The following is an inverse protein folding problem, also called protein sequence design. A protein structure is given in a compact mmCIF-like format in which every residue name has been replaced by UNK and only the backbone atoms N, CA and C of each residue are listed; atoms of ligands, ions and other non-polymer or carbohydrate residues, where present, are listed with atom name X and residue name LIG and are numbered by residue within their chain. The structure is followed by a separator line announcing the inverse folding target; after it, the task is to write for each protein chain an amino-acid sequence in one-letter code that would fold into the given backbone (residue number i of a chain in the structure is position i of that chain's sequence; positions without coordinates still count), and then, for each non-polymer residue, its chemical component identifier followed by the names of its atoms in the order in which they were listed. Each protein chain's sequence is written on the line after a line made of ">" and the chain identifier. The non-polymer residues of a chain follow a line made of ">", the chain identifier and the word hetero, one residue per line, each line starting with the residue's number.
data_IF_839473529797
#
_entry.id   IF_839473529797
#
_cell.length_a   1.000
_cell.length_b   1.000
_cell.length_c   1.000
_cell.angle_alpha   90.00
_cell.angle_beta   90.00
_cell.angle_gamma   90.00
#
_symmetry.space_group_name_H-M   'P 1'
#
loop_
_entity.id
_entity.type
_entity.pdbx_description
1 polymer ?
#
# COMPACT_ATOMS: atom_id res chain seq x y z
N UNK A 1 -19.15 -10.42 5.04
CA UNK A 1 -17.94 -9.56 5.52
C UNK A 1 -17.37 -9.00 3.90
N UNK A 2 -17.74 -7.46 3.89
CA UNK A 2 -17.18 -7.40 2.43
C UNK A 2 -14.96 -6.97 3.07
N UNK A 3 -14.24 -7.78 2.42
CA UNK A 3 -12.75 -7.65 3.32
C UNK A 3 -12.31 -6.54 2.51
N UNK A 4 -12.83 -5.90 1.37
CA UNK A 4 -12.36 -5.23 0.31
C UNK A 4 -12.64 -3.82 1.21
N UNK A 5 -14.01 -3.30 1.54
CA UNK A 5 -14.56 -2.33 2.11
C UNK A 5 -13.85 -2.12 3.43
N UNK A 6 -13.11 -3.40 4.32
CA UNK A 6 -12.47 -3.14 5.25
C UNK A 6 -11.30 -3.03 5.34
N UNK A 7 -10.60 -3.11 4.39
CA UNK A 7 -9.26 -3.12 3.89
C UNK A 7 -9.33 -1.33 3.75
N UNK A 8 -10.14 -0.88 2.96
CA UNK A 8 -10.13 0.71 2.73
C UNK A 8 -10.55 1.18 3.43
N UNK A 9 -11.67 0.73 4.70
CA UNK A 9 -11.74 1.40 5.92
C UNK A 9 -11.05 1.64 6.78
N UNK A 10 -9.66 0.39 6.97
CA UNK A 10 -8.98 0.41 8.11
C UNK A 10 -7.78 1.62 7.82
N UNK A 11 -7.43 1.38 6.09
CA UNK A 11 -6.20 2.08 5.80
C UNK A 11 -6.74 4.06 5.82
N UNK A 12 -7.77 4.47 5.35
CA UNK A 12 -8.26 5.23 5.84
C UNK A 12 -8.49 6.33 7.24
N UNK A 13 -8.33 5.38 8.49
CA UNK A 13 -8.02 5.67 9.19
C UNK A 13 -6.55 6.49 9.58
N UNK A 14 -5.94 6.30 8.65
CA UNK A 14 -4.26 7.17 8.99
C UNK A 14 -4.59 8.18 7.89
N UNK A 15 -5.48 8.49 7.45
CA UNK A 15 -5.65 9.62 6.27
C UNK A 15 -5.35 10.77 6.82
N UNK A 16 -4.77 11.79 6.38
CA UNK A 16 -4.03 12.79 6.73
C UNK A 16 -2.49 12.96 8.30
N UNK A 17 -2.25 11.22 8.60
CA UNK A 17 -1.49 11.29 8.68
C UNK A 17 0.13 11.88 8.17
N UNK A 18 0.53 12.99 8.65
CA UNK A 18 1.95 13.34 7.75
C UNK A 18 3.43 13.48 8.32
N UNK A 19 4.28 13.93 7.61
CA UNK A 19 5.77 14.00 7.57
C UNK A 19 6.13 15.53 8.69
N UNK A 20 6.18 15.13 9.98
CA UNK A 20 5.77 16.33 10.92
C UNK A 20 7.66 16.50 11.22
N UNK A 21 8.50 15.25 11.20
CA UNK A 21 10.15 15.38 11.13
C UNK A 21 10.70 15.56 10.13
N UNK A 22 10.51 15.57 9.00
CA UNK A 22 10.91 15.15 7.69
C UNK A 22 11.60 13.70 7.44
N UNK A 23 11.66 13.34 6.28
CA UNK A 23 12.85 12.13 6.22
C UNK A 23 11.74 10.91 6.56
N UNK A 24 10.36 10.79 5.81
CA UNK A 24 9.88 9.69 6.42
C UNK A 24 9.38 9.60 7.68
N UNK A 25 9.69 10.72 9.01
CA UNK A 25 9.13 10.71 9.83
C UNK A 25 7.92 11.44 10.39
N UNK A 26 7.48 10.64 11.89
CA UNK A 26 6.69 11.00 12.12
C UNK A 26 6.15 10.44 13.64
N UNK A 27 5.09 10.80 14.51
CA UNK A 27 5.11 9.83 15.79
C UNK A 27 4.73 8.07 15.18
N UNK A 28 3.80 8.48 13.99
CA UNK A 28 2.96 7.88 13.53
C UNK A 28 3.56 6.96 12.35
N UNK A 29 4.35 7.39 11.96
CA UNK A 29 5.40 6.77 10.52
C UNK A 29 6.58 6.04 11.96
N UNK A 30 7.32 6.32 12.15
CA UNK A 30 7.92 5.54 13.54
C UNK A 30 7.33 4.41 13.69
N UNK A 31 6.49 4.43 14.38
CA UNK A 31 5.52 3.34 14.96
C UNK A 31 5.34 2.54 13.95
N UNK A 32 4.90 2.69 13.06
CA UNK A 32 4.46 1.49 11.87
C UNK A 32 5.68 0.75 11.69
N UNK A 33 6.93 1.66 11.56
CA UNK A 33 8.34 0.96 11.13
C UNK A 33 8.93 0.04 12.08
N UNK A 34 8.91 0.52 13.34
CA UNK A 34 9.59 0.16 14.44
C UNK A 34 8.75 -1.16 14.59
N UNK A 35 7.37 -1.47 14.10
CA UNK A 35 6.69 -2.65 13.76
C UNK A 35 6.80 -3.73 12.68
N UNK A 36 7.10 -2.87 11.96
CA UNK A 36 7.61 -3.89 10.96
C UNK A 36 9.10 -4.44 11.09
N UNK A 37 9.55 -5.29 10.69
CA UNK A 37 10.62 -6.52 10.81
C UNK A 37 11.42 -5.75 8.86
N UNK A 38 12.66 -5.81 9.32
CA UNK A 38 13.50 -5.34 8.01
C UNK A 38 13.45 -3.83 8.35
N UNK A 39 12.42 -2.81 8.70
CA UNK A 39 12.38 -1.42 8.57
C UNK A 39 13.44 -1.00 9.38
N UNK A 40 13.53 0.23 9.15
CA UNK A 40 14.63 1.30 10.05
C UNK A 40 13.80 2.35 10.24
N UNK A 41 14.02 3.55 11.55
CA UNK A 41 13.44 4.50 11.76
C UNK A 41 13.77 5.64 10.09
N UNK A 42 13.16 6.15 9.45
CA UNK A 42 13.19 7.21 8.56
C UNK A 42 13.34 5.78 6.96
N UNK A 43 12.63 4.68 7.01
CA UNK A 43 12.24 4.06 5.71
C UNK A 43 11.17 4.39 5.72
N UNK A 44 11.57 4.64 3.96
CA UNK A 44 9.94 4.80 2.84
C UNK A 44 8.70 3.67 4.04
N UNK A 45 7.33 4.31 3.92
CA UNK A 45 6.52 3.62 4.36
C UNK A 45 5.21 3.26 3.86
N UNK A 46 5.27 3.49 2.64
CA UNK A 46 4.19 2.79 1.60
C UNK A 46 3.92 1.36 1.93
N UNK A 47 4.69 0.46 2.05
CA UNK A 47 4.63 -1.02 2.51
C UNK A 47 4.31 -1.02 3.92
N UNK A 48 5.20 -0.70 4.68
CA UNK A 48 4.78 -0.83 6.23
C UNK A 48 3.53 -0.04 6.57
N UNK A 49 2.80 0.90 5.93
CA UNK A 49 1.49 1.14 6.31
C UNK A 49 0.77 0.23 5.79
N UNK A 50 0.44 -0.44 4.41
CA UNK A 50 -0.37 -1.24 3.93
C UNK A 50 -0.08 -2.43 4.79
N UNK A 51 0.85 -3.60 5.13
CA UNK A 51 1.09 -4.06 6.45
C UNK A 51 0.40 -3.59 7.64
N UNK A 52 0.72 -2.95 7.96
CA UNK A 52 0.36 -2.58 9.54
C UNK A 52 -1.59 -2.36 9.46
N UNK A 53 -1.95 -2.15 8.68
CA UNK A 53 -2.96 -1.89 7.98
C UNK A 53 -3.97 -2.94 8.05
N UNK A 54 -3.29 -4.70 7.19
CA UNK A 54 -3.87 -5.70 7.30
C UNK A 54 -3.33 -6.34 8.40
N UNK A 55 -2.41 -5.97 9.04
CA UNK A 55 -2.23 -6.39 10.76
C UNK A 55 -3.54 -6.20 11.37
N UNK A 56 -3.65 -4.61 11.78
CA UNK A 56 -4.76 -4.21 12.63
C UNK A 56 -6.41 -5.05 12.25
N UNK A 57 -6.13 -5.05 10.59
CA UNK A 57 -7.82 -6.15 10.77
C UNK A 57 -7.86 -7.30 10.98
N UNK A 58 -6.45 -8.03 10.90
CA UNK A 58 -6.55 -8.71 11.57
C UNK A 58 -6.82 -9.53 12.90
N UNK A 59 -6.62 -8.67 13.84
CA UNK A 59 -6.93 -8.60 15.00
C UNK A 59 -7.61 -8.25 15.44
N UNK A 60 -9.08 -6.75 14.70
CA UNK A 60 -9.97 -6.79 14.68
C UNK A 60 -11.10 -7.88 14.44
N UNK A 61 -10.79 -8.61 13.09
CA UNK A 61 -11.84 -9.36 12.28
C UNK A 61 -11.50 -11.15 12.83
N UNK A 62 -10.29 -11.65 13.10
CA UNK A 62 -10.03 -12.57 13.82
C UNK A 62 -10.02 -13.88 12.76
N UNK A 63 -8.46 -12.64 11.65
CA UNK A 63 -8.66 -13.33 10.34
C UNK A 63 -7.07 -13.21 10.13
N UNK A 64 -6.25 -14.09 9.12
CA UNK A 64 -5.03 -14.34 9.11
C UNK A 64 -4.80 -13.83 7.71
N UNK A 65 -4.00 -12.78 6.74
CA UNK A 65 -3.58 -12.55 5.38
C UNK A 65 -2.14 -13.55 5.63
N UNK A 66 -2.49 -14.16 4.15
CA UNK A 66 -1.51 -15.04 3.73
C UNK A 66 -0.40 -14.55 2.66
N UNK A 67 0.07 -13.51 3.09
CA UNK A 67 1.04 -12.54 2.60
C UNK A 67 1.90 -12.27 3.45
N UNK A 68 3.12 -12.19 2.53
CA UNK A 68 4.71 -11.71 2.82
C UNK A 68 4.43 -10.45 3.90
N UNK A 69 5.72 -10.16 5.07
CA UNK A 69 5.80 -9.48 5.73
C UNK A 69 7.56 -8.60 5.18
N UNK A 70 7.56 -7.79 4.51
CA UNK A 70 8.43 -7.04 3.83
C UNK A 70 7.79 -5.41 3.72
N UNK A 71 8.87 -4.32 4.12
CA UNK A 71 8.75 -2.84 4.18
C UNK A 71 9.09 -2.36 2.67
N UNK A 72 10.05 -3.08 1.59
CA UNK A 72 10.37 -3.00 0.23
C UNK A 72 8.96 -3.40 -0.94
N UNK A 73 8.40 -2.39 -1.57
CA UNK A 73 6.91 -2.86 -1.94
C UNK A 73 7.17 -3.96 -3.41
N UNK A 74 8.35 -4.23 -3.97
CA UNK A 74 8.84 -4.76 -4.81
C UNK A 74 9.40 -6.04 -4.32
N UNK A 75 9.94 -6.40 -2.98
CA UNK A 75 10.28 -7.82 -2.68
C UNK A 75 8.74 -8.03 -1.74
N UNK A 76 7.71 -7.57 -1.53
CA UNK A 76 6.45 -7.91 -0.79
C UNK A 76 5.67 -8.86 -2.58
N UNK A 77 5.81 -7.79 -2.99
CA UNK A 77 5.43 -8.70 -4.32
C UNK A 77 5.74 -9.43 -4.95
N UNK A 78 7.08 -9.89 -5.32
CA UNK A 78 7.79 -10.53 -5.70
C UNK A 78 7.88 -12.01 -4.97
N UNK A 79 7.13 -12.02 -2.99
CA UNK A 79 7.16 -13.38 -2.37
C UNK A 79 6.08 -13.63 -2.07
N UNK A 80 5.00 -12.70 -2.75
CA UNK A 80 3.68 -13.07 -2.80
C UNK A 80 3.44 -14.57 -3.61
N UNK A 81 2.38 -15.42 -2.98
CA UNK A 81 1.98 -16.06 -3.40
C UNK A 81 1.49 -15.99 -5.36
N UNK A 82 1.61 -16.74 -6.15
CA UNK A 82 1.19 -16.10 -7.39
C UNK A 82 -0.26 -16.21 -7.85
N UNK A 83 -0.62 -16.98 -6.92
CA UNK A 83 -2.37 -17.26 -6.71
C UNK A 83 -3.05 -15.75 -6.75
N UNK A 84 -2.19 -15.23 -6.19
CA UNK A 84 -3.02 -13.78 -5.57
C UNK A 84 -2.57 -12.91 -6.42
N UNK A 85 -1.69 -13.19 -7.41
CA UNK A 85 -1.21 -11.97 -8.56
C UNK A 85 -2.55 -11.58 -9.29
N UNK A 86 -2.32 -10.62 -9.93
CA UNK A 86 -3.30 -10.31 -11.17
C UNK A 86 -3.49 -9.53 -11.72
N UNK A 87 -4.18 -9.52 -13.30
CA UNK A 87 -4.34 -8.13 -14.34
C UNK A 87 -5.09 -7.29 -13.80
N UNK A 88 -6.10 -7.50 -13.09
CA UNK A 88 -7.23 -6.69 -13.02
C UNK A 88 -7.05 -5.22 -11.77
N UNK A 89 -7.27 -4.24 -12.67
CA UNK A 89 -7.53 -2.79 -11.74
C UNK A 89 -8.83 -2.91 -10.80
N UNK A 90 -9.04 -3.70 -9.85
CA UNK A 90 -10.13 -3.80 -9.13
C UNK A 90 -10.18 -2.87 -8.04
N UNK A 91 -11.11 -2.22 -7.16
CA UNK A 91 -11.29 -1.57 -6.19
C UNK A 91 -10.48 -2.19 -5.22
N UNK A 92 -9.60 -2.58 -3.79
CA UNK A 92 -9.48 -3.13 -3.16
C UNK A 92 -7.66 -4.17 -3.42
N UNK A 93 -7.46 -4.36 -4.55
CA UNK A 93 -6.74 -4.62 -5.21
C UNK A 93 -5.34 -3.81 -5.05
N UNK A 94 -4.16 -3.99 -4.36
CA UNK A 94 -2.63 -3.56 -4.72
C UNK A 94 -2.46 -3.38 -5.85
N UNK A 95 -2.08 -2.41 -6.32
CA UNK A 95 -0.89 -1.98 -7.49
C UNK A 95 0.37 -1.60 -6.90
N UNK A 96 1.41 -2.25 -7.35
CA UNK A 96 2.93 -2.38 -7.29
C UNK A 96 3.62 -1.29 -8.20
N UNK A 97 3.92 -0.21 -8.08
CA UNK A 97 5.33 0.40 -9.20
C UNK A 97 6.67 0.11 -8.81
N UNK A 98 7.38 0.25 -9.86
CA UNK A 98 8.69 0.41 -9.86
C UNK A 98 9.41 1.64 -10.27
N UNK A 99 9.78 2.38 -9.33
CA UNK A 99 11.00 3.38 -9.59
C UNK A 99 11.56 3.25 -10.97
N UNK A 100 11.43 3.78 -12.03
CA UNK A 100 12.54 4.05 -13.32
C UNK A 100 13.86 4.02 -12.86
N UNK A 101 14.28 4.64 -12.20
CA UNK A 101 15.51 5.22 -11.38
C UNK A 101 15.70 4.24 -9.93
N UNK A 102 16.55 3.32 -10.12
CA UNK A 102 17.25 2.10 -8.84
C UNK A 102 15.92 0.94 -8.29
N UNK A 103 16.09 0.05 -7.13
CA UNK A 103 15.49 -0.47 -7.39
C UNK A 103 14.17 -1.14 -7.04
N UNK A 104 14.16 0.13 -6.00
CA UNK A 104 13.01 0.45 -5.51
C UNK A 104 11.50 0.75 -5.67
N UNK A 105 10.50 0.34 -5.07
CA UNK A 105 9.38 0.34 -5.67
C UNK A 105 8.40 1.66 -5.34
N UNK A 106 7.20 1.41 -5.46
CA UNK A 106 5.91 2.15 -4.62
C UNK A 106 4.94 1.60 -4.04
N UNK A 107 3.91 1.24 -3.70
CA UNK A 107 2.36 0.52 -3.78
C UNK A 107 1.25 1.32 -3.06
N UNK A 108 -0.08 1.23 -4.09
CA UNK A 108 -1.44 2.01 -3.81
C UNK A 108 -2.32 0.96 -3.59
N UNK A 109 -3.03 1.50 -2.54
CA UNK A 109 -4.31 0.69 -3.09
C UNK A 109 -5.88 1.42 -3.95
N UNK A 110 -6.10 0.52 -4.77
CA UNK A 110 -7.08 0.77 -5.76
C UNK A 110 -8.28 1.32 -4.65
N UNK A 111 -9.01 2.72 -4.93
CA UNK A 111 -10.38 2.67 -4.50
C UNK A 111 -11.08 3.40 -5.37
N UNK A 112 -10.88 3.23 -6.70
CA UNK A 112 -12.08 3.15 -7.80
C UNK A 112 -11.70 2.88 -8.92
N UNK A 113 -12.11 2.56 -9.73
CA UNK A 113 -12.37 2.17 -11.40
C UNK A 113 -11.48 2.94 -12.27
N UNK A 114 -10.72 2.06 -13.01
CA UNK A 114 -9.94 3.37 -14.52
C UNK A 114 -10.76 4.11 -15.18
N UNK A 115 -10.84 5.03 -15.26
CA UNK A 115 -11.16 5.58 -16.37
C UNK A 115 -10.61 5.36 -17.95
N UNK A 116 -11.26 5.92 -19.00
CA UNK A 116 -11.36 5.76 -20.38
C UNK A 116 -9.63 5.98 -20.48
N UNK A 117 -9.08 6.82 -20.01
CA UNK A 117 -7.23 7.32 -19.83
C UNK A 117 -6.60 6.29 -18.67
N UNK A 118 -7.28 5.59 -18.30
CA UNK A 118 -6.50 4.84 -17.52
C UNK A 118 -6.11 5.35 -16.25
N UNK A 119 -6.45 6.72 -15.80
CA UNK A 119 -6.46 6.92 -14.40
C UNK A 119 -7.84 7.01 -13.25
N UNK A 120 -7.10 6.53 -11.78
CA UNK A 120 -7.96 5.91 -11.25
C UNK A 120 -7.46 6.50 -9.88
N UNK A 121 -8.52 6.56 -8.67
CA UNK A 121 -8.71 7.13 -7.04
C UNK A 121 -7.53 6.16 -6.84
N UNK A 122 -6.36 6.28 -6.08
CA UNK A 122 -5.77 5.33 -5.28
C UNK A 122 -5.79 6.04 -3.85
N UNK A 123 -5.50 4.96 -2.75
CA UNK A 123 -5.43 5.38 -1.33
C UNK A 123 -3.60 5.07 -1.34
N UNK A 124 -2.48 5.59 -0.96
CA UNK A 124 -1.13 5.72 -0.55
C UNK A 124 -0.78 6.31 0.67
N UNK A 125 0.02 5.36 1.16
CA UNK A 125 1.17 5.79 2.40
C UNK A 125 2.27 6.24 1.54
N UNK A 126 3.09 7.40 2.17
CA UNK A 126 4.27 8.01 1.14
C UNK A 126 4.12 8.45 0.60
N UNK A 127 3.41 9.36 -0.02
CA UNK A 127 3.57 10.19 -1.05
C UNK A 127 2.83 11.36 -0.72
N UNK A 128 3.51 12.41 -1.68
CA UNK A 128 3.51 13.86 -1.76
C UNK A 128 2.31 14.86 -1.92
N UNK A 129 1.33 15.28 -1.84
CA UNK A 129 0.29 16.16 -2.37
C UNK A 129 -0.08 17.72 -1.78
N UNK A 130 0.21 18.61 -2.95
CA UNK A 130 0.75 19.93 -2.24
C UNK A 130 2.15 19.67 -1.61
N UNK A 131 2.11 20.52 -1.02
CA UNK A 131 3.62 21.02 -0.22
C UNK A 131 3.30 19.41 1.15
N UNK A 132 2.86 18.77 1.25
CA UNK A 132 2.98 17.65 2.60
C UNK A 132 2.86 16.35 1.99
N UNK A 133 3.94 15.78 2.76
CA UNK A 133 4.09 13.97 2.33
C UNK A 133 3.51 13.87 3.93
N UNK A 134 2.62 12.66 3.34
CA UNK A 134 1.73 11.79 4.41
C UNK A 134 0.99 10.30 3.57
N UNK A 135 0.34 10.46 3.98
CA UNK A 135 -1.28 9.43 3.71
C UNK A 135 -2.28 9.83 3.04
N UNK A 136 -2.33 9.57 1.98
CA UNK A 136 -3.21 10.82 1.13
C UNK A 136 -4.44 9.61 -0.12
N UNK A 137 -4.99 10.08 -0.39
CA UNK A 137 -6.32 9.78 -1.58
C UNK A 137 -4.76 10.49 -2.84
N UNK A 138 -4.74 9.89 -3.79
CA UNK A 138 -3.98 10.41 -5.76
C UNK A 138 -4.49 10.12 -6.55
N UNK A 139 -4.93 10.52 -7.48
CA UNK A 139 -4.49 9.78 -8.73
C UNK A 139 -3.82 9.09 -9.19
N UNK A 140 -3.67 7.86 -9.87
CA UNK A 140 -2.66 7.01 -10.92
C UNK A 140 -2.74 7.07 -11.56
N UNK A 141 -2.15 6.64 -12.73
CA UNK A 141 -2.55 5.73 -14.15
C UNK A 141 -1.85 4.43 -14.63
N UNK A 142 -2.80 3.41 -15.01
CA UNK A 142 -2.21 2.24 -15.35
C UNK A 142 -0.93 2.13 -16.07
N UNK A 143 -0.42 3.50 -16.62
CA UNK A 143 0.53 3.13 -17.54
C UNK A 143 1.30 3.64 -16.62
N UNK A 144 1.54 4.09 -15.31
CA UNK A 144 2.17 5.08 -14.57
C UNK A 144 2.66 6.13 -14.73
N UNK A 145 3.55 7.36 -14.33
CA UNK A 145 4.33 8.21 -14.56
C UNK A 145 5.67 8.51 -14.82
N UNK A 146 6.37 9.31 -14.80
CA UNK A 146 7.52 9.92 -15.05
C UNK A 146 8.88 9.74 -14.32
N UNK A 147 8.43 9.03 -13.52
CA UNK A 147 8.85 8.08 -11.84
C UNK A 147 9.02 7.45 -11.71
N UNK A 148 7.72 6.46 -12.19
CA UNK A 148 6.97 5.31 -11.90
C UNK A 148 6.38 4.40 -13.17
N UNK A 149 7.10 3.05 -13.44
CA UNK A 149 6.97 1.79 -14.23
C UNK A 149 5.50 1.31 -13.49
N UNK A 150 4.70 0.65 -13.91
CA UNK A 150 3.63 -0.61 -13.68
C UNK A 150 4.48 -1.55 -13.72
N UNK A 151 4.46 -2.03 -12.15
CA UNK A 151 5.32 -3.30 -11.68
C UNK A 151 4.03 -4.68 -11.60
N UNK A 152 3.19 -4.64 -10.86
CA UNK A 152 2.05 -5.90 -11.08
C UNK A 152 1.18 -5.51 -9.90
N UNK A 153 -0.41 -6.30 -9.90
CA UNK A 153 -1.24 -6.16 -9.06
C UNK A 153 -0.98 -7.76 -8.18
N UNK A 154 -1.82 -7.23 -7.05
CA UNK A 154 -2.51 -8.34 -6.01
C UNK A 154 -3.45 -8.02 -5.63
N UNK A 155 -4.33 -9.23 -5.89
CA UNK A 155 -5.69 -9.47 -5.29
C UNK A 155 -5.98 -9.47 -3.89
N UNK A 156 -5.82 -9.25 -2.70
CA UNK A 156 -5.65 -9.16 -1.16
C UNK A 156 -6.90 -9.71 -0.57
N UNK A 157 -7.94 -9.51 -1.21
CA UNK A 157 -9.22 -9.84 -0.98
C UNK A 157 -9.73 -11.55 -1.14
N UNK A 158 -8.73 -12.28 -1.41
CA UNK A 158 -8.26 -13.80 -1.63
C UNK A 158 -7.61 -14.12 -0.81
N UNK A 159 -6.50 -13.48 -0.07
CA UNK A 159 -5.42 -13.90 0.27
C UNK A 159 -5.51 -13.75 1.93
N UNK A 160 -7.04 -14.01 2.57
CA UNK A 160 -6.92 -14.37 4.10
C UNK A 160 -7.68 -15.70 4.02
N UNK A 161 -7.96 -16.03 5.74
CA UNK A 161 -8.38 -16.83 6.16
C UNK A 161 -8.99 -16.86 7.32
N UNK A 162 -10.26 -17.07 8.16
CA UNK A 162 -10.27 -17.48 9.49
C UNK A 162 -9.55 -17.85 10.30
N UNK A 163 -9.33 -17.08 11.44
CA UNK A 163 -8.45 -17.89 12.46
C UNK A 163 -8.58 -18.78 13.41
#
# INVERSE_FOLDING_TARGET
>A
MDIIKEIITQARQFEGENETDGQNRSPFIDKINIWMPLAELGDPYCMTGICYTLHLLEEQLFIKFDLPKHPGAIDFYELAKPKYKTHLFEIGNLVFWKFKTGPHGHVSIIIGEPDENGNFPAFEFNVVVGDEAGVFETVRNTKGDSDLDFYGLLNISTAWKAK
#
